data_IF_469651634912
#
_entry.id   IF_469651634912
#
_cell.length_a   1.000
_cell.length_b   1.000
_cell.length_c   1.000
_cell.angle_alpha   90.00
_cell.angle_beta   90.00
_cell.angle_gamma   90.00
#
_symmetry.space_group_name_H-M   'P 1'
#
loop_
_entity.id
_entity.type
_entity.pdbx_description
1 polymer ?
#
# COMPACT_ATOMS: atom_id res chain seq x y z
N UNK A 1 19.98 34.65 -1.33
CA UNK A 1 20.66 33.35 -0.84
C UNK A 1 19.86 32.43 -0.76
N UNK A 2 19.59 31.31 -1.63
CA UNK A 2 19.38 30.47 -1.32
C UNK A 2 18.98 29.91 -0.28
N UNK A 3 18.28 29.52 0.41
CA UNK A 3 17.58 29.42 1.72
C UNK A 3 18.04 27.22 1.62
N UNK A 4 19.07 26.87 1.60
CA UNK A 4 19.84 25.71 2.17
C UNK A 4 18.71 24.75 2.82
N UNK A 5 17.87 23.42 2.41
CA UNK A 5 17.01 23.49 3.11
C UNK A 5 17.96 22.14 4.27
N UNK A 6 17.33 22.91 5.50
CA UNK A 6 17.64 21.46 6.62
C UNK A 6 16.90 20.16 5.97
N UNK A 7 17.34 18.85 6.01
CA UNK A 7 16.79 17.53 6.23
C UNK A 7 17.10 17.10 7.10
N UNK A 8 15.91 16.21 7.84
CA UNK A 8 16.20 15.22 8.55
C UNK A 8 16.91 13.55 8.48
N UNK A 9 16.37 13.52 6.75
CA UNK A 9 17.08 12.42 6.17
C UNK A 9 16.14 12.86 5.11
N UNK A 10 17.27 12.39 4.14
CA UNK A 10 17.66 12.51 2.42
C UNK A 10 18.84 11.41 1.61
N UNK A 11 17.66 10.21 1.73
CA UNK A 11 18.44 8.83 1.16
C UNK A 11 17.66 7.85 -0.09
N UNK A 12 18.54 7.86 -0.77
CA UNK A 12 18.17 7.62 -1.99
C UNK A 12 18.04 5.82 -1.96
N UNK A 13 17.02 4.92 -2.23
CA UNK A 13 16.89 3.55 -2.09
C UNK A 13 16.51 2.79 -3.80
N UNK A 14 17.41 1.61 -3.57
CA UNK A 14 16.71 1.06 -5.39
C UNK A 14 15.40 0.08 -4.86
N UNK A 15 14.46 0.45 -5.06
CA UNK A 15 12.98 -0.25 -4.57
C UNK A 15 12.58 -1.05 -5.73
N UNK A 16 11.83 -2.41 -5.36
CA UNK A 16 11.48 -3.17 -6.30
C UNK A 16 9.62 -2.42 -6.30
N UNK A 17 9.17 -2.65 -7.42
CA UNK A 17 7.53 -1.80 -7.03
C UNK A 17 7.02 -3.01 -8.25
N UNK A 18 5.55 -3.83 -8.02
CA UNK A 18 4.68 -4.51 -8.60
C UNK A 18 3.58 -3.53 -9.14
N UNK A 19 3.25 -3.15 -10.23
CA UNK A 19 1.99 -2.44 -10.69
C UNK A 19 1.22 -3.30 -11.05
N UNK A 20 0.09 -4.03 -10.37
CA UNK A 20 -0.95 -4.81 -10.76
C UNK A 20 -2.67 -4.36 -10.59
N UNK A 21 -3.21 -4.83 -11.80
CA UNK A 21 -4.75 -4.69 -12.01
C UNK A 21 -5.59 -5.90 -11.76
N UNK A 22 -6.54 -5.47 -10.67
CA UNK A 22 -7.80 -6.68 -10.76
C UNK A 22 -8.86 -6.26 -10.88
N UNK A 23 -9.55 -6.76 -11.32
CA UNK A 23 -11.34 -6.63 -11.15
C UNK A 23 -11.81 -7.34 -9.82
N UNK A 24 -12.00 -6.61 -8.68
CA UNK A 24 -13.06 -7.40 -8.09
C UNK A 24 -14.46 -7.17 -7.97
N UNK A 25 -15.56 -7.69 -7.48
CA UNK A 25 -16.77 -7.74 -8.20
C UNK A 25 -17.33 -6.83 -8.31
N UNK A 26 -17.52 -5.64 -7.67
CA UNK A 26 -17.85 -3.95 -8.13
C UNK A 26 -17.00 -2.86 -8.37
N UNK A 27 -15.85 -3.04 -8.18
CA UNK A 27 -14.10 -1.87 -8.58
C UNK A 27 -13.66 -2.50 -9.06
N UNK A 28 -12.71 -1.87 -10.03
CA UNK A 28 -11.50 -3.08 -9.82
C UNK A 28 -10.35 -2.12 -9.40
N UNK A 29 -9.27 -2.79 -8.87
CA UNK A 29 -8.12 -2.20 -8.33
C UNK A 29 -6.91 -1.94 -9.15
N UNK A 30 -6.64 -0.63 -9.09
CA UNK A 30 -5.22 -0.69 -9.92
C UNK A 30 -4.21 0.08 -8.52
N UNK A 31 -3.19 -1.41 -8.29
CA UNK A 31 -2.14 -1.11 -7.16
C UNK A 31 -1.04 -0.87 -7.61
N UNK A 32 0.10 -0.27 -7.02
CA UNK A 32 1.48 -0.19 -6.92
C UNK A 32 1.70 -0.65 -5.85
N UNK A 33 2.50 -1.81 -5.55
CA UNK A 33 3.30 -2.29 -4.37
C UNK A 33 4.85 -2.22 -4.22
N UNK A 34 5.47 -1.36 -3.52
CA UNK A 34 6.58 -1.33 -3.52
C UNK A 34 7.27 -1.96 -2.04
N UNK A 35 8.12 -2.92 -2.50
CA UNK A 35 9.48 -3.54 -1.06
C UNK A 35 10.24 -2.37 -0.80
N UNK A 36 10.55 -2.04 0.03
CA UNK A 36 11.48 -1.11 0.91
C UNK A 36 12.45 -1.86 2.04
N UNK A 37 13.52 -1.83 2.14
CA UNK A 37 14.29 -2.01 3.68
C UNK A 37 13.79 -1.27 5.16
N UNK A 38 12.86 0.22 4.50
CA UNK A 38 12.94 1.29 5.18
C UNK A 38 11.79 0.76 6.07
N UNK A 39 10.92 -0.15 5.87
CA UNK A 39 9.60 -0.77 6.63
C UNK A 39 9.60 -2.12 7.91
N UNK A 40 11.03 -2.26 7.70
CA UNK A 40 10.67 -3.70 8.26
C UNK A 40 10.20 -5.21 7.90
N UNK A 41 10.19 -5.07 6.03
CA UNK A 41 9.82 -6.32 5.64
C UNK A 41 8.24 -5.80 5.75
N UNK A 42 7.49 -5.08 5.51
CA UNK A 42 6.37 -4.52 5.28
C UNK A 42 6.24 -3.49 3.83
N UNK A 43 5.64 -3.81 3.23
CA UNK A 43 5.17 -3.15 1.95
C UNK A 43 4.17 -1.76 1.89
N UNK A 44 4.76 -1.03 0.99
CA UNK A 44 3.95 0.59 0.49
C UNK A 44 3.22 -0.34 -0.31
N UNK A 45 1.98 -0.26 0.09
CA UNK A 45 0.80 -0.20 -0.76
C UNK A 45 -0.21 1.00 -1.40
N UNK A 46 -0.38 1.36 -2.50
CA UNK A 46 -0.97 2.24 -2.84
C UNK A 46 -1.68 1.65 -3.74
N UNK A 47 -3.08 2.42 -3.64
CA UNK A 47 -4.20 2.50 -4.88
C UNK A 47 -3.94 3.93 -5.64
N UNK A 48 -3.66 3.36 -6.72
CA UNK A 48 -3.55 4.59 -7.91
C UNK A 48 -5.06 4.84 -8.10
N UNK A 49 -5.66 4.32 -8.42
CA UNK A 49 -7.30 5.07 -8.51
C UNK A 49 -8.09 5.98 -7.32
N UNK A 50 -7.82 5.35 -5.84
CA UNK A 50 -8.32 6.64 -4.83
C UNK A 50 -6.76 7.54 -4.14
N UNK A 51 -5.82 7.30 -4.81
CA UNK A 51 -5.05 8.10 -4.21
C UNK A 51 -4.84 7.48 -2.37
N UNK A 52 -5.31 6.29 -2.22
CA UNK A 52 -4.89 5.76 -0.84
C UNK A 52 -3.62 4.78 -0.75
N UNK A 53 -2.67 4.81 0.29
CA UNK A 53 -1.85 3.92 0.33
C UNK A 53 -1.52 3.42 2.19
N UNK A 54 -1.12 2.41 2.27
CA UNK A 54 -0.97 2.01 3.34
C UNK A 54 0.68 1.15 3.29
N UNK A 55 1.20 1.30 4.66
CA UNK A 55 2.18 0.13 4.80
C UNK A 55 1.81 -0.99 5.38
N UNK A 56 1.85 -1.98 5.05
CA UNK A 56 1.17 -3.36 5.14
C UNK A 56 2.51 -4.29 5.19
N UNK A 57 1.61 -5.33 6.73
CA UNK A 57 2.54 -6.52 6.63
C UNK A 57 1.85 -7.39 6.76
N UNK A 58 1.52 -9.08 6.97
CA UNK A 58 0.36 -9.83 6.95
C UNK A 58 0.05 -9.54 8.59
N UNK A 59 0.08 -9.07 9.03
CA UNK A 59 -0.44 -8.89 10.43
C UNK A 59 -1.44 -7.85 10.57
N UNK A 60 -0.98 -6.82 9.44
CA UNK A 60 -2.46 -5.42 9.45
C UNK A 60 -3.30 -6.37 8.75
N UNK A 61 -3.88 -7.26 8.11
CA UNK A 61 -4.51 -7.92 7.28
C UNK A 61 -5.10 -8.47 8.37
N UNK A 62 -4.71 -9.04 9.38
CA UNK A 62 -5.74 -9.44 10.50
C UNK A 62 -6.52 -8.66 11.57
N UNK A 63 -5.70 -7.27 11.00
CA UNK A 63 -6.80 -6.18 12.31
C UNK A 63 -8.29 -5.31 11.89
N UNK A 64 -8.69 -5.94 11.96
CA UNK A 64 -10.62 -5.87 11.63
C UNK A 64 -10.73 -4.44 11.09
N UNK A 65 -11.05 -3.97 9.99
CA UNK A 65 -11.82 -2.64 9.72
C UNK A 65 -10.22 -1.22 9.03
N UNK A 66 -8.67 -1.88 9.31
CA UNK A 66 -8.19 -1.83 8.56
C UNK A 66 -7.99 -1.19 7.50
N UNK A 67 -8.71 -1.97 6.60
CA UNK A 67 -8.30 -2.09 4.96
C UNK A 67 -9.34 -0.82 4.63
N UNK A 68 -10.61 -0.97 4.89
CA UNK A 68 -11.83 -0.46 4.68
C UNK A 68 -11.43 0.89 5.30
N UNK A 69 -10.43 1.14 6.99
CA UNK A 69 -10.14 2.56 6.67
C UNK A 69 -9.59 3.33 5.98
N UNK A 70 -8.10 2.28 5.81
CA UNK A 70 -7.21 3.17 5.07
C UNK A 70 -7.34 3.09 3.35
N UNK A 71 -7.82 2.66 2.68
CA UNK A 71 -8.32 2.89 1.31
C UNK A 71 -10.19 2.99 1.56
N UNK A 72 -10.67 3.49 2.38
CA UNK A 72 -12.07 3.87 2.31
C UNK A 72 -13.20 3.09 1.13
N UNK A 73 -13.11 1.56 1.63
CA UNK A 73 -13.20 0.39 1.15
C UNK A 73 -14.78 0.32 1.83
N UNK A 74 -15.40 -0.81 1.25
CA UNK A 74 -16.46 -1.56 1.90
C UNK A 74 -15.75 -2.21 2.51
N UNK A 75 -16.86 -3.23 3.53
CA UNK A 75 -16.32 -4.37 4.32
C UNK A 75 -16.18 -5.91 3.22
N UNK A 76 -16.82 -5.45 2.18
CA UNK A 76 -16.95 -6.60 0.80
C UNK A 76 -15.63 -6.43 0.08
N UNK A 77 -15.10 -5.18 -0.53
CA UNK A 77 -14.12 -4.63 -1.33
C UNK A 77 -12.58 -4.46 -0.21
N UNK A 78 -12.86 -4.49 0.98
CA UNK A 78 -12.00 -4.77 1.50
C UNK A 78 -11.49 -5.98 1.80
N UNK A 79 -12.17 -7.31 1.82
CA UNK A 79 -12.52 -8.57 1.68
C UNK A 79 -11.18 -8.91 0.54
N UNK A 80 -11.84 -8.92 -0.65
CA UNK A 80 -11.72 -8.78 -1.56
C UNK A 80 -9.78 -7.83 -2.11
N UNK A 81 -9.53 -7.20 -1.44
CA UNK A 81 -8.42 -6.46 -1.60
C UNK A 81 -7.57 -6.98 -0.55
N UNK A 82 -8.13 -7.92 0.56
CA UNK A 82 -7.16 -8.69 1.89
C UNK A 82 -6.77 -9.77 1.24
N UNK A 83 -7.94 -10.72 0.79
CA UNK A 83 -7.29 -11.94 -0.07
C UNK A 83 -6.01 -12.00 -1.42
N UNK A 84 -6.75 -11.08 -2.00
CA UNK A 84 -5.64 -10.37 -2.70
C UNK A 84 -3.97 -10.58 -2.37
N UNK A 85 -4.04 -9.75 -1.03
CA UNK A 85 -2.94 -8.95 -0.51
C UNK A 85 -2.49 -10.57 0.56
N UNK A 86 -2.90 -11.60 0.96
CA UNK A 86 -2.50 -12.57 1.52
C UNK A 86 -1.71 -13.46 0.59
N UNK A 87 -2.27 -13.39 -1.20
CA UNK A 87 -1.26 -14.06 -1.94
C UNK A 87 -0.36 -13.37 -1.99
N UNK A 88 0.42 -12.18 -1.55
CA UNK A 88 1.65 -11.59 -2.20
C UNK A 88 2.37 -10.55 -1.19
N UNK A 89 1.73 -11.33 -0.04
CA UNK A 89 2.63 -10.40 1.28
C UNK A 89 3.52 -11.15 2.09
#
# INVERSE_FOLDING_TARGET
>A
MDEERFYLYDDIEETKTRFVSFMGDEERFDLAITSTMRHYGKHLVLDMQSNRFAILGTDDLEEPGYLEHAFQLSEKNADELRDFLYEIL
#
